data_IF_860291181916
#
_entry.id   IF_860291181916
#
_cell.length_a   1.000
_cell.length_b   1.000
_cell.length_c   1.000
_cell.angle_alpha   90.00
_cell.angle_beta   90.00
_cell.angle_gamma   90.00
#
_symmetry.space_group_name_H-M   'P 1'
#
loop_
_entity.id
_entity.type
_entity.pdbx_description
1 polymer ?
#
# COMPACT_ATOMS: atom_id res chain seq x y z
N UNK A 1 4.09 8.48 7.40
CA UNK A 1 2.74 8.43 7.71
C UNK A 1 2.23 7.30 8.44
N UNK A 2 2.48 5.87 8.01
CA UNK A 2 1.98 5.47 8.95
C UNK A 2 2.05 5.03 10.63
N UNK A 3 3.11 5.48 10.70
CA UNK A 3 3.31 5.83 12.32
C UNK A 3 2.63 6.59 13.13
N UNK A 4 2.37 7.77 12.32
CA UNK A 4 1.56 8.97 12.65
C UNK A 4 -0.06 8.66 13.08
N UNK A 5 -0.31 7.97 11.66
CA UNK A 5 -1.91 7.38 11.87
C UNK A 5 -1.82 6.51 12.30
N UNK A 6 -1.38 5.74 12.71
CA UNK A 6 -0.92 4.41 13.95
C UNK A 6 -1.28 4.98 15.42
N UNK A 7 -0.32 6.33 15.67
CA UNK A 7 -0.48 7.55 17.16
C UNK A 7 -1.78 7.55 17.35
N UNK A 8 -2.70 7.98 16.61
CA UNK A 8 -4.12 8.87 16.35
C UNK A 8 -5.19 7.50 16.16
N UNK A 9 -4.83 6.17 15.86
CA UNK A 9 -5.78 5.20 15.84
C UNK A 9 -5.92 4.37 17.58
N UNK A 10 -7.44 4.22 17.86
CA UNK A 10 -6.98 3.48 19.27
C UNK A 10 -7.48 1.76 18.99
N UNK A 11 -8.34 1.73 17.82
CA UNK A 11 -9.20 0.36 18.15
C UNK A 11 -8.46 -0.46 16.47
N UNK A 12 -8.67 0.10 15.59
CA UNK A 12 -8.84 -0.15 14.27
C UNK A 12 -8.23 1.05 13.31
N UNK A 13 -6.85 0.56 12.08
CA UNK A 13 -6.74 1.21 11.33
C UNK A 13 -6.87 0.56 9.95
N UNK A 14 -7.45 0.93 8.74
CA UNK A 14 -7.80 0.60 7.62
C UNK A 14 -7.00 1.47 6.86
N UNK A 15 -6.26 0.79 6.26
CA UNK A 15 -5.67 1.71 4.97
C UNK A 15 -5.39 0.68 3.85
N UNK A 16 -5.35 1.66 2.78
CA UNK A 16 -5.24 0.98 1.43
C UNK A 16 -4.25 1.50 0.54
N UNK A 17 -3.72 1.12 -0.69
CA UNK A 17 -2.20 1.52 -1.18
C UNK A 17 -2.39 0.51 -2.34
N UNK A 18 -1.74 0.94 -3.28
CA UNK A 18 -1.52 0.43 -4.67
C UNK A 18 0.18 -0.02 -4.36
N UNK A 19 -0.50 -1.44 -4.61
CA UNK A 19 0.88 -2.61 -4.59
C UNK A 19 1.97 -1.85 -5.78
N UNK A 20 2.86 -2.93 -5.20
CA UNK A 20 4.16 -2.90 -5.95
C UNK A 20 3.97 -4.47 -6.57
N UNK A 21 3.71 -4.14 -7.95
CA UNK A 21 3.57 -5.85 -8.81
C UNK A 21 4.56 -5.53 -10.12
N UNK A 22 4.85 -6.68 -10.71
CA UNK A 22 5.35 -7.07 -12.02
C UNK A 22 4.52 -5.87 -12.99
N UNK A 23 3.32 -6.62 -12.87
CA UNK A 23 2.57 -5.92 -13.98
C UNK A 23 2.72 -4.39 -13.91
N UNK A 24 2.86 -3.42 -12.81
CA UNK A 24 2.78 -1.94 -13.27
C UNK A 24 4.01 -1.55 -13.61
N UNK A 25 5.31 -2.25 -13.05
CA UNK A 25 6.50 -2.23 -13.44
C UNK A 25 6.09 -2.41 -14.97
N UNK A 26 6.07 -3.11 -15.43
CA UNK A 26 6.12 -3.21 -16.68
C UNK A 26 5.25 -2.43 -17.70
N UNK A 27 4.04 -2.20 -16.97
CA UNK A 27 3.21 -1.05 -17.56
C UNK A 27 3.88 0.57 -17.77
N UNK A 28 4.82 0.96 -17.07
CA UNK A 28 5.77 1.84 -16.80
C UNK A 28 6.72 2.17 -17.68
N UNK A 29 7.46 0.90 -17.72
CA UNK A 29 8.13 0.83 -18.73
C UNK A 29 8.26 0.55 -20.04
N UNK A 30 6.57 0.59 -20.31
CA UNK A 30 5.94 0.70 -22.28
C UNK A 30 6.26 2.00 -22.17
N UNK A 31 5.09 2.87 -20.73
CA UNK A 31 5.38 4.00 -21.57
C UNK A 31 6.39 4.89 -21.60
N UNK A 32 8.02 4.83 -20.47
CA UNK A 32 8.95 5.28 -20.90
C UNK A 32 9.83 5.10 -22.26
N UNK A 33 9.24 4.04 -23.24
CA UNK A 33 9.40 3.82 -24.63
C UNK A 33 8.82 5.07 -25.28
N UNK A 34 7.70 5.91 -25.28
CA UNK A 34 7.41 7.23 -25.68
C UNK A 34 8.15 8.66 -25.31
N UNK A 35 8.47 9.15 -26.26
CA UNK A 35 9.34 10.74 -25.90
C UNK A 35 8.49 11.57 -25.34
N UNK A 36 8.40 12.30 -24.11
CA UNK A 36 7.56 13.29 -23.22
C UNK A 36 8.14 13.08 -21.49
N UNK A 37 7.85 14.64 -20.81
CA UNK A 37 8.05 14.07 -19.63
C UNK A 37 7.32 13.90 -18.54
N UNK A 38 5.71 13.45 -19.05
CA UNK A 38 4.86 13.15 -18.36
C UNK A 38 4.25 12.08 -18.41
N UNK A 39 5.13 11.05 -19.39
CA UNK A 39 4.33 9.94 -20.11
C UNK A 39 4.42 8.55 -18.79
N UNK A 40 4.45 8.52 -17.74
CA UNK A 40 4.69 7.76 -16.37
C UNK A 40 4.11 8.57 -15.21
N UNK A 41 2.97 7.76 -14.77
CA UNK A 41 2.56 7.77 -13.58
C UNK A 41 3.01 7.94 -12.70
N UNK A 42 3.07 9.38 -11.40
CA UNK A 42 4.11 9.05 -10.51
C UNK A 42 3.13 8.25 -9.60
N UNK A 43 3.45 6.88 -9.64
CA UNK A 43 2.75 6.33 -8.30
C UNK A 43 3.65 5.44 -7.83
N UNK A 44 3.83 6.35 -6.26
CA UNK A 44 4.28 5.38 -5.00
C UNK A 44 3.67 4.07 -4.81
N UNK A 45 4.05 2.66 -5.38
CA UNK A 45 4.22 1.30 -5.72
C UNK A 45 4.73 1.54 -3.70
N UNK A 46 4.05 0.55 -3.16
CA UNK A 46 4.38 -0.10 -1.75
C UNK A 46 4.42 -1.46 -1.77
N UNK A 47 5.42 -2.55 -1.88
CA UNK A 47 5.54 -3.31 -1.49
C UNK A 47 4.54 -4.18 0.10
N UNK A 48 3.80 -5.14 0.23
CA UNK A 48 2.93 -5.28 1.28
C UNK A 48 4.27 -5.27 2.00
N UNK A 49 5.20 -5.97 2.19
CA UNK A 49 6.03 -6.58 3.31
C UNK A 49 6.27 -4.64 4.36
N UNK A 50 6.77 -3.53 3.12
CA UNK A 50 7.06 -2.83 3.81
C UNK A 50 5.89 -2.01 4.57
N UNK A 51 4.76 -2.05 4.13
CA UNK A 51 3.67 -1.71 5.04
C UNK A 51 3.45 -2.65 6.39
N UNK A 52 3.35 -3.51 6.53
CA UNK A 52 3.75 -4.58 7.30
C UNK A 52 4.63 -4.19 8.61
N UNK A 53 5.33 -4.12 8.19
CA UNK A 53 6.80 -4.16 8.97
C UNK A 53 6.47 -2.44 9.64
N UNK A 54 6.50 -1.87 8.51
CA UNK A 54 5.68 -0.09 9.29
C UNK A 54 4.67 -0.32 10.30
N UNK A 55 3.83 -1.03 10.14
CA UNK A 55 2.89 -1.13 10.96
C UNK A 55 3.55 -2.24 12.35
N UNK A 56 4.16 -3.10 12.33
CA UNK A 56 4.89 -3.81 13.21
C UNK A 56 5.54 -2.70 13.79
N UNK A 57 6.26 -2.06 13.51
CA UNK A 57 7.20 -0.87 14.28
C UNK A 57 6.24 -0.07 14.89
N UNK A 58 5.11 0.04 14.49
CA UNK A 58 4.38 1.04 15.13
C UNK A 58 3.49 0.39 16.00
N UNK A 59 3.44 -0.73 16.55
CA UNK A 59 2.64 -1.54 17.65
C UNK A 59 1.38 -2.25 17.21
N UNK A 60 0.82 -2.30 15.98
CA UNK A 60 -0.04 -2.88 15.31
C UNK A 60 0.20 -4.19 14.43
N UNK A 61 -0.57 -5.23 14.72
CA UNK A 61 -0.74 -6.59 13.44
C UNK A 61 -2.43 -6.00 12.67
N UNK A 62 -1.68 -6.59 11.13
CA UNK A 62 -2.52 -6.90 10.09
C UNK A 62 -3.45 -8.16 10.67
N UNK A 63 -5.05 -7.99 11.16
CA UNK A 63 -6.05 -8.45 11.03
C UNK A 63 -6.57 -9.19 10.24
N UNK A 64 -6.99 -8.37 8.93
CA UNK A 64 -7.27 -9.21 7.62
C UNK A 64 -6.75 -7.75 6.67
N UNK A 65 -7.05 -8.78 5.22
CA UNK A 65 -6.44 -8.51 3.93
C UNK A 65 -7.54 -8.19 2.87
N UNK A 66 -7.79 -7.52 1.94
CA UNK A 66 -8.34 -7.14 0.93
C UNK A 66 -7.35 -6.71 -0.52
N UNK A 67 -8.32 -7.35 -1.87
CA UNK A 67 -7.46 -6.62 -2.61
C UNK A 67 -8.54 -6.27 -3.43
N UNK A 68 -8.51 -4.94 -4.22
CA UNK A 68 -9.07 -4.85 -5.59
C UNK A 68 -8.23 -4.83 -6.62
N UNK A 69 -8.70 -6.09 -7.51
CA UNK A 69 -8.18 -5.54 -8.64
C UNK A 69 -9.34 -5.43 -10.18
N UNK A 70 -8.90 -4.40 -10.65
CA UNK A 70 -9.35 -4.56 -12.16
C UNK A 70 -8.82 -3.79 -13.26
N UNK A 71 -9.24 -3.55 -13.75
CA UNK A 71 -8.31 -3.32 -15.39
C UNK A 71 -7.05 -2.32 -14.75
N UNK A 72 -7.73 -1.50 -14.21
CA UNK A 72 -6.57 -0.66 -14.17
C UNK A 72 -6.92 0.74 -12.85
N UNK A 73 -7.34 -0.18 -11.69
CA UNK A 73 -7.27 -0.16 -10.51
C UNK A 73 -6.87 -0.86 -9.60
N UNK A 74 -5.61 -1.00 -9.10
CA UNK A 74 -5.37 -2.06 -7.96
C UNK A 74 -5.08 -0.69 -6.62
N UNK A 75 -5.59 -1.69 -5.96
CA UNK A 75 -5.45 -1.19 -4.44
C UNK A 75 -5.52 -2.66 -3.37
N UNK A 76 -4.45 -2.63 -2.77
CA UNK A 76 -4.58 -4.03 -1.00
C UNK A 76 -5.44 -2.77 -0.43
N UNK A 77 -5.94 -3.93 0.72
CA UNK A 77 -6.42 -2.97 1.48
C UNK A 77 -5.69 -3.79 2.77
N UNK A 78 -5.74 -2.91 3.62
CA UNK A 78 -4.74 -3.67 5.43
C UNK A 78 -6.20 -3.30 6.35
N UNK A 79 -6.73 -4.33 7.01
CA UNK A 79 -7.13 -3.55 8.78
C UNK A 79 -6.08 -4.19 9.60
N UNK A 80 -6.07 -3.29 10.24
CA UNK A 80 -5.26 -3.38 11.54
C UNK A 80 -5.00 -3.47 12.92
N UNK A 81 -5.04 -4.07 13.81
CA UNK A 81 -5.54 -3.98 15.26
C UNK A 81 -4.43 -3.69 15.96
N UNK A 82 -3.96 -3.15 17.57
CA UNK A 82 -3.06 -2.78 18.16
C UNK A 82 -2.58 -4.85 18.72
N UNK A 83 -1.45 -4.85 18.80
CA UNK A 83 -0.95 -5.72 19.39
C UNK A 83 -1.75 -5.90 20.67
N UNK A 84 -1.79 -4.79 21.28
CA UNK A 84 -2.64 -5.64 23.06
C UNK A 84 -4.26 -5.54 22.98
N UNK A 85 -4.46 -5.52 21.92
CA UNK A 85 -6.34 -5.82 21.48
C UNK A 85 -6.02 -7.84 21.63
N UNK A 86 -6.25 -8.25 22.69
CA UNK A 86 -6.71 -9.56 22.95
C UNK A 86 -8.30 -9.68 23.59
#
# INVERSE_FOLDING_TARGET
MIRHLASLAEKRLLISFAPSTLYLDVLKRVGELFPGPSKATRAYLHPERVIEDALRDAGWRVANKGFISTQFYFAKLFEAVPVTSS
#
